data_IF_372798037303
#
_entry.id   IF_372798037303
#
_cell.length_a   1.000
_cell.length_b   1.000
_cell.length_c   1.000
_cell.angle_alpha   90.00
_cell.angle_beta   90.00
_cell.angle_gamma   90.00
#
_symmetry.space_group_name_H-M   'P 1'
#
loop_
_entity.id
_entity.type
_entity.pdbx_description
1 polymer ?
#
# COMPACT_ATOMS: atom_id res chain seq x y z
N UNK A 1 12.03 -1.29 73.34
CA UNK A 1 12.99 -0.61 73.23
C UNK A 1 13.89 -1.18 71.67
N UNK A 2 13.20 -0.91 70.45
CA UNK A 2 14.03 -0.77 69.26
C UNK A 2 14.24 0.39 68.43
N UNK A 3 14.85 0.97 69.08
CA UNK A 3 15.52 2.59 68.10
C UNK A 3 17.01 2.52 67.67
N UNK A 4 17.79 1.33 69.06
CA UNK A 4 19.11 1.63 68.72
C UNK A 4 19.18 0.86 67.69
N UNK A 5 18.95 -0.27 66.77
CA UNK A 5 19.47 -1.07 66.22
C UNK A 5 19.10 -0.91 64.45
N UNK A 6 18.20 0.35 64.54
CA UNK A 6 18.29 0.80 63.02
C UNK A 6 19.47 2.29 62.89
N UNK A 7 19.82 2.69 63.88
CA UNK A 7 20.69 3.39 63.19
C UNK A 7 22.44 2.74 63.02
N UNK A 8 22.64 2.04 63.36
CA UNK A 8 23.82 1.22 63.65
C UNK A 8 23.43 0.23 61.80
N UNK A 9 22.42 0.14 61.39
CA UNK A 9 22.21 -0.74 59.99
C UNK A 9 22.48 0.43 59.16
N UNK A 10 21.75 2.06 59.29
CA UNK A 10 22.12 3.09 58.02
C UNK A 10 23.91 3.78 57.87
N UNK A 11 24.22 3.83 58.95
CA UNK A 11 25.63 3.91 58.94
C UNK A 11 26.53 2.98 58.08
N UNK A 12 26.41 1.52 58.23
CA UNK A 12 26.74 0.82 57.63
C UNK A 12 26.78 0.74 55.88
N UNK A 13 25.28 1.45 55.40
CA UNK A 13 25.03 1.47 54.42
C UNK A 13 25.50 2.65 53.68
N UNK A 14 25.91 3.78 54.42
CA UNK A 14 26.34 5.12 54.01
C UNK A 14 27.72 4.86 53.57
N UNK A 15 28.85 4.40 54.39
CA UNK A 15 29.77 3.64 54.51
C UNK A 15 30.08 2.85 52.82
N UNK A 16 29.64 1.94 53.02
CA UNK A 16 29.72 1.13 51.60
C UNK A 16 29.32 1.95 50.52
N UNK A 17 28.21 3.34 50.04
CA UNK A 17 28.19 3.75 49.40
C UNK A 17 28.97 5.13 49.26
N UNK A 18 29.94 5.58 49.91
CA UNK A 18 31.20 6.25 50.28
C UNK A 18 32.74 5.88 49.62
N UNK A 19 32.72 4.47 49.58
CA UNK A 19 33.81 3.56 49.22
C UNK A 19 34.17 3.42 47.60
N UNK A 20 32.87 4.04 46.77
CA UNK A 20 33.01 2.83 45.37
C UNK A 20 33.48 4.02 44.37
N UNK A 21 34.00 5.42 44.49
CA UNK A 21 34.76 5.97 43.27
C UNK A 21 35.90 5.23 43.34
N UNK A 22 36.10 4.44 42.82
CA UNK A 22 37.79 3.99 42.29
C UNK A 22 37.46 2.49 41.87
N UNK A 23 36.60 2.06 40.84
CA UNK A 23 36.41 0.70 40.00
C UNK A 23 37.20 0.88 38.77
N UNK A 24 38.51 0.60 38.84
CA UNK A 24 38.87 0.90 37.31
C UNK A 24 37.91 -0.52 36.57
N UNK A 25 37.45 0.42 35.10
CA UNK A 25 36.56 -0.55 34.44
C UNK A 25 37.63 -2.01 34.29
N UNK A 26 36.82 -3.05 34.52
CA UNK A 26 37.58 -4.62 33.90
C UNK A 26 38.08 -3.97 32.21
N UNK A 27 39.19 -4.35 32.36
CA UNK A 27 40.01 -4.31 31.24
C UNK A 27 39.59 -5.47 30.23
N UNK A 28 38.61 -5.06 29.15
CA UNK A 28 38.39 -6.03 28.22
C UNK A 28 37.31 -5.78 26.94
N UNK A 29 36.50 -4.58 27.60
CA UNK A 29 35.29 -4.04 26.71
C UNK A 29 35.84 -3.60 25.34
N UNK A 30 36.01 -3.85 24.31
CA UNK A 30 36.26 -3.59 22.97
C UNK A 30 35.89 -2.28 22.68
N UNK A 31 36.14 -1.00 22.57
CA UNK A 31 35.95 0.26 22.34
C UNK A 31 35.03 -0.22 20.99
N UNK A 32 33.40 -0.77 21.05
CA UNK A 32 32.84 -0.92 19.71
C UNK A 32 31.49 0.14 19.97
N UNK A 33 31.33 0.64 20.92
CA UNK A 33 30.11 1.42 21.06
C UNK A 33 30.10 2.76 20.21
N UNK A 34 31.15 3.09 19.04
CA UNK A 34 30.97 4.21 17.60
C UNK A 34 30.60 3.17 16.56
N UNK A 35 31.20 1.82 16.28
CA UNK A 35 30.44 0.77 15.53
C UNK A 35 29.18 0.50 15.82
N UNK A 36 28.54 -0.01 16.70
CA UNK A 36 27.16 0.03 17.11
C UNK A 36 26.04 0.91 16.92
N UNK A 37 26.83 2.22 17.04
CA UNK A 37 26.08 3.28 17.06
C UNK A 37 25.75 3.74 15.50
N UNK A 38 26.71 3.44 14.69
CA UNK A 38 27.02 3.36 13.44
C UNK A 38 26.14 2.19 12.69
N UNK A 39 26.01 1.16 13.26
CA UNK A 39 25.17 0.15 12.84
C UNK A 39 23.93 0.62 13.24
N UNK A 40 23.64 0.57 14.14
CA UNK A 40 21.86 0.85 14.86
C UNK A 40 21.51 2.18 13.70
N UNK A 41 22.01 3.05 13.40
CA UNK A 41 21.62 4.11 12.38
C UNK A 41 21.90 3.77 11.58
N UNK A 42 22.71 3.18 10.79
CA UNK A 42 22.58 2.41 9.30
C UNK A 42 21.31 1.41 8.97
N UNK A 43 20.98 0.89 10.09
CA UNK A 43 20.10 0.10 9.97
C UNK A 43 18.55 0.61 10.52
N UNK A 44 18.25 2.13 11.09
CA UNK A 44 17.24 2.75 11.39
C UNK A 44 17.04 3.51 10.16
N UNK A 45 17.89 4.09 9.52
CA UNK A 45 17.93 4.85 8.64
C UNK A 45 17.71 3.79 7.06
N UNK A 46 18.51 2.40 7.02
CA UNK A 46 17.88 1.72 5.41
C UNK A 46 16.20 1.41 6.01
N UNK A 47 15.71 0.91 7.37
CA UNK A 47 14.33 1.12 7.48
C UNK A 47 13.47 1.85 7.33
N UNK A 48 14.02 3.17 7.64
CA UNK A 48 13.08 4.27 7.04
C UNK A 48 13.20 4.87 5.60
N UNK A 49 14.29 4.47 4.94
CA UNK A 49 14.54 4.89 3.51
C UNK A 49 13.49 4.02 2.53
N UNK A 50 13.74 2.42 3.52
CA UNK A 50 13.05 0.82 2.84
C UNK A 50 11.62 1.51 3.27
N UNK A 51 10.94 2.38 4.35
CA UNK A 51 9.42 2.53 4.24
C UNK A 51 8.89 3.39 3.60
N UNK A 52 9.95 4.62 3.29
CA UNK A 52 10.49 6.03 2.28
C UNK A 52 9.68 5.11 1.08
N UNK A 53 10.52 4.67 0.64
CA UNK A 53 10.92 4.25 -0.34
C UNK A 53 9.41 3.01 -1.63
N UNK A 54 8.67 2.02 -0.12
CA UNK A 54 8.00 0.81 -0.58
C UNK A 54 6.27 2.40 -0.41
N UNK A 55 6.61 3.23 0.56
CA UNK A 55 5.59 3.90 0.38
C UNK A 55 5.33 5.12 -1.28
N UNK A 56 6.82 5.55 -1.49
CA UNK A 56 7.01 6.01 -3.01
C UNK A 56 6.75 4.93 -4.07
N UNK A 57 6.91 3.91 -3.86
CA UNK A 57 6.54 2.70 -4.88
C UNK A 57 5.16 2.02 -4.76
N UNK A 58 4.55 2.48 -3.62
CA UNK A 58 3.19 2.14 -3.48
C UNK A 58 2.12 3.45 -3.62
N UNK A 59 2.73 4.74 -3.53
CA UNK A 59 2.19 5.98 -3.51
C UNK A 59 1.41 5.81 -5.00
N UNK A 60 1.53 5.63 -5.92
CA UNK A 60 1.03 5.87 -7.50
C UNK A 60 -0.35 5.24 -7.18
N UNK A 61 -0.41 4.10 -6.76
CA UNK A 61 -1.96 3.48 -6.82
C UNK A 61 -2.60 3.39 -5.19
N UNK A 62 -1.83 3.62 -4.38
CA UNK A 62 -2.34 3.56 -2.98
C UNK A 62 -3.67 4.20 -2.56
N UNK A 63 -3.44 5.71 -3.09
CA UNK A 63 -4.75 6.41 -3.08
C UNK A 63 -5.56 6.08 -3.89
N UNK A 64 -5.73 6.03 -5.23
CA UNK A 64 -6.45 5.50 -6.07
C UNK A 64 -7.32 3.87 -5.45
N UNK A 65 -6.30 3.72 -5.07
CA UNK A 65 -7.28 1.75 -4.01
C UNK A 65 -8.21 2.72 -3.09
N UNK A 66 -7.71 3.41 -2.03
CA UNK A 66 -8.20 4.34 -1.11
C UNK A 66 -9.83 4.69 -1.84
N UNK A 67 -9.66 6.01 -2.40
CA UNK A 67 -10.28 7.04 -3.06
C UNK A 67 -11.78 6.34 -4.36
N UNK A 68 -11.32 5.24 -4.92
CA UNK A 68 -12.09 4.31 -5.89
C UNK A 68 -12.29 3.11 -5.27
N UNK A 69 -11.75 2.62 -4.79
CA UNK A 69 -12.20 1.83 -4.48
C UNK A 69 -12.46 1.35 -2.41
N UNK A 70 -12.04 1.19 -1.73
CA UNK A 70 -11.95 0.83 -0.45
C UNK A 70 -13.15 2.19 -0.03
N UNK A 71 -12.66 3.72 -0.17
CA UNK A 71 -13.93 4.05 0.41
C UNK A 71 -15.42 4.24 -0.09
N UNK A 72 -15.57 4.11 -1.39
CA UNK A 72 -17.22 3.77 -1.91
C UNK A 72 -17.60 2.50 -1.34
N UNK A 73 -16.63 1.21 -0.87
CA UNK A 73 -17.08 0.33 -0.44
C UNK A 73 -17.75 0.17 0.33
N UNK A 74 -16.72 1.21 1.37
CA UNK A 74 -16.85 0.91 3.03
C UNK A 74 -18.67 1.87 2.74
N UNK A 75 -18.70 3.01 2.37
CA UNK A 75 -19.83 3.71 2.18
C UNK A 75 -21.36 2.71 1.72
N UNK A 76 -20.77 1.72 0.45
CA UNK A 76 -21.92 1.09 0.56
C UNK A 76 -22.14 0.28 1.69
N UNK A 77 -21.09 -0.56 2.50
CA UNK A 77 -21.25 -1.33 3.43
C UNK A 77 -21.91 -1.16 4.50
N UNK A 78 -21.98 0.41 4.85
CA UNK A 78 -22.54 1.29 5.82
C UNK A 78 -23.99 1.35 5.29
N UNK A 79 -24.29 2.40 3.61
CA UNK A 79 -25.83 1.98 3.59
C UNK A 79 -26.72 0.89 4.13
N UNK A 80 -25.97 -0.45 3.65
CA UNK A 80 -26.68 -2.23 4.02
C UNK A 80 -26.71 -1.90 5.24
N UNK A 81 -25.81 -2.11 6.85
CA UNK A 81 -25.53 -2.11 7.36
C UNK A 81 -27.30 -1.24 8.15
N UNK A 82 -27.09 0.38 7.53
CA UNK A 82 -28.09 1.39 8.23
C UNK A 82 -29.96 1.01 7.77
N UNK A 83 -29.90 -0.53 6.89
CA UNK A 83 -31.22 -0.91 6.38
C UNK A 83 -31.34 0.62 5.58
N UNK A 84 -30.85 1.12 4.91
CA UNK A 84 -31.58 2.08 3.65
C UNK A 84 -31.89 1.22 2.81
N UNK A 85 -32.71 2.12 1.77
CA UNK A 85 -34.00 1.88 0.94
C UNK A 85 -32.85 0.69 -0.68
N UNK A 86 -33.29 0.00 -0.63
CA UNK A 86 -33.06 -0.93 -1.87
C UNK A 86 -32.77 0.16 -2.79
N UNK A 87 -33.22 1.32 -3.24
CA UNK A 87 -32.82 2.29 -4.16
C UNK A 87 -31.62 2.89 -4.01
N UNK A 88 -31.57 3.32 -2.46
CA UNK A 88 -30.09 3.90 -2.28
C UNK A 88 -28.92 3.30 -2.84
N UNK A 89 -29.01 2.19 -2.18
CA UNK A 89 -28.23 0.73 -2.88
C UNK A 89 -27.69 1.00 -3.51
N UNK A 90 -28.79 0.65 -4.53
CA UNK A 90 -28.86 0.42 -6.21
C UNK A 90 -28.07 1.47 -6.85
N UNK A 91 -28.34 3.17 -6.76
CA UNK A 91 -27.60 3.95 -7.15
C UNK A 91 -26.17 4.38 -6.55
N UNK A 92 -25.50 4.25 -5.06
CA UNK A 92 -24.47 4.04 -5.27
C UNK A 92 -23.87 2.78 -5.97
N UNK A 93 -24.18 1.69 -5.71
CA UNK A 93 -23.44 1.03 -6.31
C UNK A 93 -23.20 0.69 -8.13
N UNK A 94 -24.40 1.71 -8.58
CA UNK A 94 -24.09 1.84 -9.67
C UNK A 94 -22.62 3.07 -10.01
N UNK A 95 -22.68 4.54 -9.15
CA UNK A 95 -22.22 5.41 -9.27
C UNK A 95 -20.49 4.57 -9.11
N UNK A 96 -20.29 3.44 -8.22
CA UNK A 96 -19.13 2.79 -7.69
C UNK A 96 -18.70 2.04 -9.04
N UNK A 97 -19.75 1.44 -9.68
CA UNK A 97 -19.26 1.01 -11.13
C UNK A 97 -19.05 1.66 -12.37
N UNK A 98 -19.75 2.75 -12.60
CA UNK A 98 -19.61 3.79 -13.53
C UNK A 98 -18.09 4.27 -13.39
N UNK A 99 -17.40 4.43 -12.00
CA UNK A 99 -16.38 5.10 -11.53
C UNK A 99 -15.25 3.85 -11.69
N UNK A 100 -15.25 2.97 -11.58
CA UNK A 100 -14.70 1.97 -11.88
C UNK A 100 -14.47 1.44 -13.52
N UNK A 101 -15.83 1.44 -14.28
CA UNK A 101 -15.69 1.54 -15.70
C UNK A 101 -14.32 2.19 -16.09
N UNK A 102 -14.47 4.16 -15.58
CA UNK A 102 -14.15 4.64 -16.33
C UNK A 102 -11.96 4.76 -16.08
N UNK A 103 -12.25 3.86 -14.23
CA UNK A 103 -10.77 4.26 -14.13
C UNK A 103 -9.86 2.40 -15.24
N UNK A 104 -10.70 1.27 -15.73
CA UNK A 104 -10.53 0.91 -16.48
C UNK A 104 -9.86 1.29 -17.53
N UNK A 105 -10.89 2.05 -18.12
CA UNK A 105 -10.41 2.76 -19.54
C UNK A 105 -9.28 3.79 -19.60
N UNK A 106 -8.85 5.02 -18.57
CA UNK A 106 -8.05 5.00 -17.96
C UNK A 106 -7.06 4.67 -18.17
N UNK A 107 -6.88 2.94 -17.34
CA UNK A 107 -5.63 2.11 -17.18
C UNK A 107 -5.20 2.07 -18.52
N UNK A 108 -6.61 1.51 -19.18
CA UNK A 108 -6.02 1.04 -20.94
C UNK A 108 -5.10 2.01 -21.87
N UNK A 109 -5.87 2.70 -21.65
CA UNK A 109 -5.14 3.79 -22.25
C UNK A 109 -3.95 4.39 -22.17
N UNK A 110 -3.48 4.42 -20.46
CA UNK A 110 -2.50 4.88 -19.82
C UNK A 110 -0.96 3.91 -20.39
N UNK A 111 -1.37 2.29 -19.75
CA UNK A 111 -0.98 1.25 -20.32
C UNK A 111 -0.54 1.50 -22.19
N UNK A 112 -1.08 1.67 -23.35
CA UNK A 112 -0.88 1.60 -24.26
C UNK A 112 -0.07 2.65 -24.56
N UNK A 113 0.15 3.40 -23.95
CA UNK A 113 1.18 5.01 -23.92
C UNK A 113 2.36 4.46 -23.17
N UNK A 114 2.26 3.98 -22.56
CA UNK A 114 3.41 3.31 -21.65
C UNK A 114 4.48 2.44 -22.90
N UNK A 115 3.54 1.25 -23.09
CA UNK A 115 4.17 0.05 -23.98
C UNK A 115 4.23 0.67 -25.11
N UNK A 116 3.91 1.83 -26.11
CA UNK A 116 4.04 3.01 -26.99
C UNK A 116 5.56 2.92 -26.82
N UNK A 117 5.79 3.75 -25.56
CA UNK A 117 7.24 4.58 -25.20
C UNK A 117 8.03 3.59 -25.26
N UNK A 118 7.81 2.36 -24.31
CA UNK A 118 8.68 1.27 -24.46
C UNK A 118 8.97 0.93 -25.76
N UNK A 119 8.46 0.57 -26.60
CA UNK A 119 8.68 0.14 -27.93
C UNK A 119 9.67 0.98 -28.93
N UNK A 120 9.07 2.43 -28.59
CA UNK A 120 9.61 3.33 -29.58
C UNK A 120 11.65 3.64 -28.57
N UNK A 121 11.81 3.12 -27.24
CA UNK A 121 13.37 3.04 -26.69
C UNK A 121 13.91 1.61 -27.34
N UNK A 122 13.37 0.76 -28.03
CA UNK A 122 14.07 -0.21 -28.92
C UNK A 122 14.34 0.12 -30.06
N UNK A 123 14.27 1.42 -30.26
CA UNK A 123 14.75 1.82 -31.41
C UNK A 123 16.39 2.44 -31.39
N UNK A 124 16.50 3.17 -30.15
CA UNK A 124 17.90 3.60 -29.80
C UNK A 124 18.75 3.16 -30.06
N UNK A 125 19.67 3.64 -30.31
CA UNK A 125 21.02 3.57 -30.75
C UNK A 125 21.47 2.60 -28.86
N UNK A 126 22.22 1.22 -28.77
CA UNK A 126 22.68 1.05 -27.41
C UNK A 126 24.39 1.57 -27.13
N UNK A 127 24.01 2.34 -26.18
CA UNK A 127 25.38 3.05 -25.55
C UNK A 127 26.49 1.59 -25.53
N UNK A 128 27.81 1.71 -25.68
CA UNK A 128 28.18 0.54 -25.80
C UNK A 128 28.54 0.08 -24.37
N UNK A 129 28.09 0.32 -23.25
CA UNK A 129 28.60 -0.01 -22.07
C UNK A 129 26.99 0.25 -21.30
N UNK A 130 25.84 -0.02 -22.09
CA UNK A 130 24.68 -0.50 -21.54
C UNK A 130 24.31 -1.33 -20.49
N UNK A 131 24.20 -0.75 -18.78
CA UNK A 131 23.78 -1.80 -18.09
C UNK A 131 22.84 -2.72 -18.73
N UNK A 132 23.31 -4.13 -18.36
CA UNK A 132 21.59 -5.20 -18.73
C UNK A 132 20.64 -4.50 -17.68
N UNK A 133 20.71 -3.83 -16.83
CA UNK A 133 19.49 -3.38 -16.08
C UNK A 133 18.19 -2.43 -16.62
N UNK A 134 18.76 -2.16 -18.40
CA UNK A 134 17.71 -1.24 -18.61
C UNK A 134 17.09 -1.82 -19.66
N UNK A 135 17.40 -3.12 -20.44
CA UNK A 135 16.50 -3.68 -21.32
C UNK A 135 15.33 -4.83 -20.39
N UNK A 136 16.39 -5.07 -19.01
CA UNK A 136 15.50 -6.28 -18.00
C UNK A 136 14.28 -5.21 -17.91
N UNK A 137 14.47 -3.53 -17.57
CA UNK A 137 13.23 -2.88 -16.82
C UNK A 137 12.38 -2.39 -17.97
N UNK A 138 13.04 -2.35 -19.57
CA UNK A 138 11.90 -2.46 -20.69
C UNK A 138 10.72 -3.64 -20.52
N UNK A 139 11.92 -4.54 -20.61
CA UNK A 139 10.79 -5.74 -20.90
C UNK A 139 9.83 -6.39 -19.74
N UNK A 140 10.35 -5.99 -18.44
CA UNK A 140 8.99 -5.95 -17.27
C UNK A 140 7.95 -5.10 -17.55
N UNK A 141 8.69 -3.66 -17.67
CA UNK A 141 7.73 -2.82 -18.32
C UNK A 141 6.62 -2.97 -18.96
N UNK A 142 6.98 -3.69 -20.52
CA UNK A 142 5.76 -3.94 -21.53
C UNK A 142 5.41 -5.57 -21.30
N UNK A 143 5.65 -5.81 -20.48
CA UNK A 143 4.77 -7.41 -19.73
C UNK A 143 4.10 -6.82 -18.90
N UNK A 144 4.05 -6.30 -18.01
CA UNK A 144 3.26 -5.50 -16.76
C UNK A 144 2.06 -4.90 -17.59
N UNK A 145 2.55 -3.98 -18.41
CA UNK A 145 1.50 -2.62 -19.38
C UNK A 145 0.71 -3.80 -20.22
N UNK A 146 1.02 -4.88 -20.64
CA UNK A 146 0.38 -5.87 -21.62
C UNK A 146 -0.64 -6.89 -20.91
N UNK A 147 -0.04 -6.83 -19.58
CA UNK A 147 -0.77 -7.70 -18.95
C UNK A 147 -2.18 -6.44 -17.97
N UNK A 148 -1.80 -5.40 -17.74
CA UNK A 148 -2.48 -3.88 -17.30
C UNK A 148 -3.74 -4.17 -18.08
N UNK A 149 -3.64 -4.39 -19.44
CA UNK A 149 -4.08 -4.10 -20.75
C UNK A 149 -5.46 -4.81 -20.48
N UNK A 150 -4.70 -6.19 -20.79
CA UNK A 150 -5.66 -7.46 -20.95
C UNK A 150 -6.99 -7.74 -19.60
N UNK A 151 -5.98 -7.53 -18.32
CA UNK A 151 -6.54 -7.19 -17.05
C UNK A 151 -8.04 -6.19 -17.37
N UNK A 152 -7.69 -5.25 -17.31
CA UNK A 152 -8.77 -4.26 -17.29
C UNK A 152 -9.36 -4.66 -18.39
N UNK A 153 -9.03 -4.92 -19.62
CA UNK A 153 -10.32 -5.38 -20.50
C UNK A 153 -11.28 -6.57 -20.13
N UNK A 154 -10.94 -7.43 -19.48
CA UNK A 154 -11.59 -8.25 -18.86
C UNK A 154 -12.34 -8.31 -17.88
N UNK A 155 -12.20 -7.14 -16.83
CA UNK A 155 -13.17 -6.92 -15.82
C UNK A 155 -14.00 -6.02 -16.27
N UNK A 156 -13.52 -4.84 -17.12
CA UNK A 156 -14.28 -3.89 -18.21
C UNK A 156 -15.64 -5.05 -18.94
N UNK A 157 -15.33 -6.14 -19.54
CA UNK A 157 -16.06 -6.92 -20.21
C UNK A 157 -17.51 -7.29 -19.30
N UNK A 158 -16.63 -7.56 -18.05
CA UNK A 158 -17.78 -8.26 -17.15
C UNK A 158 -18.74 -7.18 -16.23
N UNK A 159 -18.04 -5.95 -16.19
CA UNK A 159 -18.97 -4.81 -15.75
C UNK A 159 -19.60 -3.97 -17.27
N UNK A 160 -19.42 -4.34 -18.06
CA UNK A 160 -20.05 -4.09 -19.38
C UNK A 160 -21.58 -4.67 -19.13
N UNK A 161 -21.19 -6.13 -19.44
CA UNK A 161 -22.12 -7.37 -19.46
C UNK A 161 -23.25 -6.71 -18.56
N UNK A 162 -23.21 -6.51 -17.00
CA UNK A 162 -23.61 -6.21 -15.99
C UNK A 162 -24.63 -5.41 -15.99
N UNK A 163 -23.70 -3.64 -16.80
CA UNK A 163 -24.46 -2.82 -16.94
C UNK A 163 -25.60 -2.76 -18.23
N UNK A 164 -25.42 -3.61 -19.34
CA UNK A 164 -26.06 -3.92 -20.18
C UNK A 164 -27.26 -4.55 -19.97
N UNK A 165 -27.49 -5.54 -19.00
CA UNK A 165 -28.58 -6.43 -18.61
C UNK A 165 -29.69 -5.59 -18.45
N UNK A 166 -31.10 -5.70 -19.09
CA UNK A 166 -32.25 -5.34 -19.52
C UNK A 166 -33.34 -5.89 -17.38
N UNK A 167 -32.79 -6.49 -17.18
CA UNK A 167 -33.51 -7.26 -15.95
C UNK A 167 -33.14 -6.35 -14.68
N UNK A 168 -33.91 -5.69 -13.74
CA UNK A 168 -33.51 -5.25 -12.45
C UNK A 168 -33.05 -6.62 -11.67
N UNK A 169 -31.48 -6.77 -11.67
CA UNK A 169 -31.11 -7.83 -11.02
C UNK A 169 -31.53 -7.18 -9.49
N UNK A 170 -31.16 -8.91 -8.54
CA UNK A 170 -31.35 -8.48 -7.10
C UNK A 170 -29.92 -8.09 -6.47
N UNK A 171 -30.31 -6.77 -5.72
CA UNK A 171 -29.38 -6.15 -5.25
C UNK A 171 -28.32 -7.21 -4.37
N UNK A 172 -28.75 -8.15 -4.21
CA UNK A 172 -27.87 -8.90 -3.59
C UNK A 172 -26.98 -9.84 -4.42
N UNK A 173 -27.11 -10.07 -5.30
CA UNK A 173 -26.27 -10.82 -6.51
C UNK A 173 -24.85 -9.73 -6.79
N UNK A 174 -25.17 -8.18 -6.79
CA UNK A 174 -24.32 -6.90 -6.52
C UNK A 174 -23.43 -7.16 -5.50
N UNK A 175 -24.02 -6.97 -4.82
CA UNK A 175 -24.15 -6.86 -3.26
C UNK A 175 -22.54 -8.22 -2.43
N UNK A 176 -23.63 -9.52 -3.41
CA UNK A 176 -22.36 -10.33 -3.00
C UNK A 176 -21.17 -10.09 -3.90
N UNK A 177 -21.00 -9.25 -5.29
CA UNK A 177 -19.88 -9.32 -5.77
C UNK A 177 -18.66 -8.47 -5.19
N UNK A 178 -18.95 -7.34 -3.81
CA UNK A 178 -18.28 -6.71 -3.37
C UNK A 178 -17.80 -7.06 -2.05
N UNK A 179 -19.46 -7.59 -0.97
CA UNK A 179 -19.51 -7.92 0.53
C UNK A 179 -19.77 -9.27 0.70
N UNK A 180 -19.90 -9.69 1.49
CA UNK A 180 -20.29 -10.80 2.19
C UNK A 180 -21.44 -10.47 3.39
N UNK A 181 -22.72 -10.52 3.23
CA UNK A 181 -23.89 -10.07 3.88
C UNK A 181 -23.80 -11.13 4.63
N UNK A 182 -23.50 -11.25 5.86
CA UNK A 182 -23.97 -12.32 6.60
C UNK A 182 -25.71 -12.07 7.32
N UNK A 183 -26.44 -12.36 6.22
CA UNK A 183 -27.57 -12.29 6.78
C UNK A 183 -28.01 -13.13 7.87
N UNK A 184 -28.01 -12.86 9.26
CA UNK A 184 -28.80 -13.16 10.67
C UNK A 184 -30.30 -13.46 9.81
N UNK A 185 -30.38 -14.21 9.08
CA UNK A 185 -31.80 -14.89 9.24
C UNK A 185 -32.47 -15.38 10.40
N UNK A 186 -32.86 -14.69 12.00
CA UNK A 186 -33.25 -15.45 13.08
C UNK A 186 -33.92 -16.08 12.49
N UNK A 187 -33.48 -17.86 11.93
CA UNK A 187 -34.39 -19.22 12.75
C UNK A 187 -34.27 -18.68 14.16
N UNK A 188 -35.46 -18.67 14.55
CA UNK A 188 -35.67 -19.16 15.62
C UNK A 188 -35.40 -20.52 15.85
N UNK A 189 -34.78 -21.34 16.88
CA UNK A 189 -34.06 -22.44 16.81
C UNK A 189 -35.35 -23.24 17.33
N UNK A 190 -35.39 -23.53 16.07
CA UNK A 190 -37.23 -24.67 16.54
C UNK A 190 -35.69 -25.59 17.17
N UNK A 191 -36.48 -25.60 18.34
CA UNK A 191 -35.93 -26.55 19.29
C UNK A 191 -36.65 -28.02 19.30
N UNK A 192 -35.93 -28.66 18.11
CA UNK A 192 -36.64 -30.16 17.56
C UNK A 192 -35.35 -30.56 18.76
N UNK A 193 -36.18 -31.67 20.03
CA UNK A 193 -35.95 -32.07 21.08
C UNK A 193 -34.69 -33.09 20.71
N UNK A 194 -34.31 -33.50 19.88
CA UNK A 194 -33.56 -34.56 19.36
C UNK A 194 -31.87 -34.78 18.37
N UNK A 195 -31.51 -33.64 18.42
CA UNK A 195 -29.99 -33.37 18.35
C UNK A 195 -29.00 -32.77 19.10
N UNK A 196 -28.37 -33.34 19.41
CA UNK A 196 -27.02 -32.58 20.52
C UNK A 196 -25.68 -33.43 19.57
N UNK A 197 -25.70 -32.20 18.67
CA UNK A 197 -24.70 -31.91 18.12
C UNK A 197 -22.99 -31.18 18.75
N UNK A 198 -22.36 -31.69 19.11
CA UNK A 198 -21.29 -31.26 19.72
C UNK A 198 -20.89 -29.42 19.49
N UNK A 199 -20.63 -28.60 20.55
CA UNK A 199 -20.18 -27.27 19.90
C UNK A 199 -18.94 -27.55 19.12
N UNK A 200 -18.79 -26.53 18.20
CA UNK A 200 -17.57 -26.11 17.27
C UNK A 200 -16.87 -25.20 18.32
N UNK A 201 -15.49 -25.04 18.09
CA UNK A 201 -14.40 -24.49 18.97
C UNK A 201 -14.95 -23.04 18.75
N UNK A 202 -15.17 -22.19 19.44
CA UNK A 202 -15.95 -20.38 19.21
C UNK A 202 -13.91 -20.39 19.22
N UNK A 203 -13.94 -19.88 17.89
CA UNK A 203 -12.42 -18.80 17.54
C UNK A 203 -12.52 -18.00 18.48
N UNK A 204 -11.75 -17.52 19.65
CA UNK A 204 -11.23 -17.39 20.79
C UNK A 204 -11.64 -15.80 20.14
N UNK A 205 -11.95 -14.90 20.21
CA UNK A 205 -11.90 -13.58 20.29
C UNK A 205 -11.15 -12.53 20.29
N UNK A 206 -10.16 -12.63 19.87
CA UNK A 206 -8.89 -11.71 19.72
C UNK A 206 -9.26 -10.14 19.82
N UNK A 207 -9.21 -9.78 21.13
CA UNK A 207 -9.05 -8.39 21.54
C UNK A 207 -7.97 -7.89 20.99
N UNK A 208 -7.83 -7.15 20.39
CA UNK A 208 -7.23 -6.42 19.35
C UNK A 208 -7.53 -4.80 20.10
N UNK A 209 -6.57 -4.97 21.34
CA UNK A 209 -6.53 -3.29 22.36
C UNK A 209 -6.27 -1.99 20.94
N UNK A 210 -6.83 -1.50 21.06
CA UNK A 210 -7.05 0.30 20.54
C UNK A 210 -5.64 1.14 20.09
N UNK A 211 -5.53 1.43 18.57
CA UNK A 211 -5.25 2.80 18.69
C UNK A 211 -5.90 3.55 17.53
N UNK A 212 -6.12 4.79 17.48
CA UNK A 212 -7.39 5.22 17.06
C UNK A 212 -7.02 5.49 15.27
N UNK A 213 -7.78 4.51 14.06
CA UNK A 213 -7.28 4.52 12.70
C UNK A 213 -8.65 4.37 12.26
N UNK A 214 -8.90 4.94 10.93
CA UNK A 214 -10.10 5.65 10.02
C UNK A 214 -11.09 4.54 9.62
N UNK A 215 -10.43 3.14 9.97
CA UNK A 215 -10.88 2.08 9.91
C UNK A 215 -12.49 1.60 10.86
N UNK A 216 -13.63 1.80 9.83
CA UNK A 216 -14.66 1.30 11.07
C UNK A 216 -14.21 0.24 11.75
N UNK A 217 -15.12 0.18 13.15
CA UNK A 217 -14.77 -0.71 14.61
C UNK A 217 -16.16 -2.16 13.69
N UNK A 218 -15.73 -2.89 13.58
CA UNK A 218 -15.97 -4.19 12.66
C UNK A 218 -17.87 -4.61 12.55
N UNK A 219 -17.89 -4.44 11.25
CA UNK A 219 -19.33 -4.18 10.96
C UNK A 219 -19.67 -5.70 11.48
N UNK A 220 -20.95 -5.99 12.62
CA UNK A 220 -20.94 -7.45 12.40
C UNK A 220 -21.99 -8.06 11.58
N UNK A 221 -22.75 -7.20 10.84
CA UNK A 221 -23.00 -7.93 9.61
C UNK A 221 -23.07 -8.13 7.91
N UNK A 222 -21.40 -7.29 7.66
CA UNK A 222 -21.17 -7.09 7.16
C UNK A 222 -19.25 -7.85 6.37
N UNK A 223 -18.94 -8.40 6.11
CA UNK A 223 -17.90 -8.98 5.68
C UNK A 223 -17.19 -8.19 3.87
N UNK A 224 -15.64 -7.54 4.29
CA UNK A 224 -15.59 -7.29 3.18
C UNK A 224 -14.99 -8.43 2.25
N UNK A 225 -14.93 -8.25 0.89
CA UNK A 225 -14.29 -9.45 -0.02
C UNK A 225 -13.09 -9.03 -0.54
N UNK A 226 -11.91 -8.95 0.53
CA UNK A 226 -10.65 -8.21 0.43
C UNK A 226 -10.50 -9.16 -1.51
N UNK A 227 -10.58 -10.58 -1.52
CA UNK A 227 -9.70 -11.07 -3.14
C UNK A 227 -10.15 -10.32 -4.45
N UNK A 228 -11.74 -9.83 -3.91
CA UNK A 228 -12.35 -9.59 -5.54
C UNK A 228 -11.92 -7.87 -5.37
N UNK A 229 -11.37 -7.34 -4.20
CA UNK A 229 -11.04 -5.54 -4.33
C UNK A 229 -9.58 -6.08 -4.70
N UNK A 230 -8.92 -7.17 -4.50
CA UNK A 230 -7.55 -7.01 -4.88
C UNK A 230 -7.31 -7.70 -6.38
N UNK A 231 -8.67 -8.13 -7.28
CA UNK A 231 -8.78 -8.53 -8.26
C UNK A 231 -8.75 -6.75 -9.06
N UNK A 232 -10.25 -6.39 -8.86
CA UNK A 232 -10.76 -5.13 -9.51
C UNK A 232 -9.23 -3.88 -9.25
N UNK A 233 -7.96 -4.19 -8.43
CA UNK A 233 -7.16 -3.23 -8.27
C UNK A 233 -6.01 -3.83 -9.37
N UNK A 234 -5.46 -4.95 -9.62
CA UNK A 234 -4.53 -5.36 -10.26
C UNK A 234 -4.17 -4.95 -11.65
N UNK A 235 -5.04 -4.22 -12.41
CA UNK A 235 -4.86 -3.79 -13.31
C UNK A 235 -4.28 -2.32 -13.41
N UNK A 236 -4.79 -1.63 -11.94
CA UNK A 236 -4.05 -0.14 -11.88
C UNK A 236 -3.02 -0.49 -11.89
N UNK A 237 -2.61 -1.27 -10.26
CA UNK A 237 -1.04 -1.46 -9.78
C UNK A 237 -0.06 -1.83 -10.80
N UNK A 238 -0.45 -2.75 -12.17
CA UNK A 238 0.18 -3.41 -13.03
C UNK A 238 0.58 -2.31 -13.87
N UNK A 239 -0.28 -1.18 -14.30
CA UNK A 239 0.04 0.10 -14.68
C UNK A 239 0.92 1.05 -13.78
N UNK A 240 0.38 1.27 -13.03
CA UNK A 240 1.71 1.43 -12.16
C UNK A 240 3.15 1.23 -12.29
N UNK A 241 3.03 -0.15 -11.85
CA UNK A 241 4.75 -0.80 -11.66
C UNK A 241 5.17 -0.97 -13.64
N UNK A 242 3.85 -1.01 -14.34
CA UNK A 242 5.04 -0.76 -15.75
C UNK A 242 5.57 0.90 -15.62
N UNK A 243 4.61 2.01 -15.52
CA UNK A 243 5.33 3.30 -15.72
C UNK A 243 6.63 3.08 -14.46
N UNK A 244 6.75 3.05 -13.51
CA UNK A 244 7.56 3.06 -12.32
C UNK A 244 8.81 2.56 -13.12
N UNK A 245 9.05 1.12 -14.00
CA UNK A 245 9.80 0.06 -14.53
C UNK A 245 10.13 0.88 -15.84
N UNK A 246 9.58 1.11 -16.56
CA UNK A 246 9.84 2.48 -17.47
C UNK A 246 11.03 3.19 -16.73
N UNK A 247 10.34 4.29 -16.16
CA UNK A 247 10.89 5.41 -16.14
C UNK A 247 12.74 5.06 -15.16
N UNK A 248 12.96 3.81 -14.44
CA UNK A 248 13.73 3.40 -13.71
C UNK A 248 14.65 3.00 -15.56
N UNK A 249 14.21 2.10 -16.45
CA UNK A 249 15.05 1.80 -17.24
C UNK A 249 15.62 2.97 -17.87
N UNK A 250 14.63 3.97 -18.32
CA UNK A 250 15.38 5.50 -18.95
C UNK A 250 16.33 6.13 -18.29
N UNK A 251 15.79 5.74 -16.60
CA UNK A 251 16.70 6.71 -15.90
C UNK A 251 18.36 5.88 -16.15
N UNK A 252 18.53 4.82 -15.74
CA UNK A 252 19.71 3.82 -16.28
C UNK A 252 20.19 4.11 -17.24
N UNK A 253 19.52 3.97 -18.78
CA UNK A 253 20.10 4.12 -19.90
C UNK A 253 19.87 5.86 -19.94
N UNK A 254 19.89 6.94 -19.33
CA UNK A 254 20.49 8.27 -19.70
C UNK A 254 21.38 8.20 -18.73
N UNK A 255 21.33 7.71 -17.63
CA UNK A 255 22.90 7.57 -17.10
C UNK A 255 24.21 7.10 -17.65
N UNK A 256 23.98 6.35 -19.01
CA UNK A 256 25.10 5.78 -19.24
C UNK A 256 26.58 6.46 -19.44
N UNK A 257 26.39 7.49 -19.86
CA UNK A 257 27.85 8.41 -20.41
C UNK A 257 28.32 8.62 -18.44
N UNK A 258 27.57 8.42 -17.61
CA UNK A 258 28.19 8.87 -15.99
C UNK A 258 29.14 7.77 -15.63
N UNK A 259 28.54 6.51 -15.84
CA UNK A 259 29.41 5.17 -15.18
C UNK A 259 30.52 4.70 -15.96
N UNK A 260 30.41 5.42 -17.73
CA UNK A 260 31.17 5.05 -18.79
C UNK A 260 32.89 5.71 -18.48
N UNK A 261 32.78 6.67 -17.38
CA UNK A 261 34.02 7.44 -16.73
C UNK A 261 34.46 8.74 -17.94
N UNK A 262 33.77 8.31 -19.63
CA UNK A 262 33.84 9.55 -20.40
C UNK A 262 33.56 10.87 -19.18
N UNK A 263 34.71 11.78 -19.48
CA UNK A 263 34.58 12.79 -18.91
C UNK A 263 33.53 14.11 -19.04
N UNK A 264 33.86 15.79 -18.55
CA UNK A 264 32.73 16.18 -18.48
C UNK A 264 32.35 16.20 -20.31
N UNK A 265 31.48 15.34 -20.84
CA UNK A 265 31.25 15.22 -22.23
C UNK A 265 29.98 15.89 -22.47
N UNK A 266 29.37 15.94 -23.78
CA UNK A 266 27.93 16.27 -23.98
C UNK A 266 26.93 15.59 -23.24
N UNK A 267 27.21 14.23 -22.84
CA UNK A 267 26.32 12.95 -22.91
C UNK A 267 26.30 13.41 -21.50
N UNK A 268 27.68 13.22 -20.66
CA UNK A 268 27.59 13.68 -19.10
C UNK A 268 26.51 14.17 -18.91
N UNK A 269 26.79 15.99 -19.76
CA UNK A 269 25.58 16.98 -19.36
C UNK A 269 24.46 16.80 -19.44
N UNK A 270 24.00 15.98 -20.41
CA UNK A 270 22.81 15.66 -20.77
C UNK A 270 22.39 14.71 -19.70
N UNK A 271 22.61 14.00 -19.34
CA UNK A 271 22.77 12.73 -18.23
C UNK A 271 22.17 13.86 -16.77
N UNK A 272 23.18 14.63 -16.60
CA UNK A 272 22.68 15.09 -15.32
C UNK A 272 21.87 16.49 -15.13
N UNK A 273 21.32 17.07 -16.79
CA UNK A 273 20.16 17.87 -16.88
C UNK A 273 19.28 17.64 -16.56
N UNK A 274 18.92 15.63 -16.84
CA UNK A 274 17.65 14.47 -17.34
C UNK A 274 17.52 14.58 -15.49
N UNK A 275 18.66 14.26 -15.09
CA UNK A 275 18.44 13.66 -13.41
C UNK A 275 18.10 15.39 -12.47
N UNK A 276 18.05 16.05 -12.78
CA UNK A 276 17.48 17.30 -11.94
C UNK A 276 16.39 17.86 -12.39
N UNK A 277 16.10 17.94 -13.70
CA UNK A 277 14.37 17.92 -14.32
C UNK A 277 13.75 16.67 -13.86
N UNK A 278 14.36 15.61 -13.26
CA UNK A 278 13.41 14.11 -13.04
C UNK A 278 13.32 14.27 -11.56
N UNK A 279 14.35 15.18 -10.68
CA UNK A 279 14.01 15.38 -9.71
C UNK A 279 12.79 16.33 -8.87
N UNK A 280 12.79 17.18 -9.89
CA UNK A 280 12.13 18.69 -10.04
C UNK A 280 10.47 17.97 -10.26
N UNK A 281 10.33 17.72 -11.74
CA UNK A 281 9.19 16.52 -11.58
C UNK A 281 8.48 15.70 -10.73
N UNK A 282 9.46 14.78 -10.12
CA UNK A 282 9.05 13.97 -9.02
C UNK A 282 8.81 15.00 -7.55
N UNK A 283 9.57 16.10 -7.17
CA UNK A 283 8.94 16.63 -6.25
C UNK A 283 8.05 17.03 -6.56
N UNK A 284 7.72 17.79 -7.94
CA UNK A 284 6.31 18.32 -8.04
C UNK A 284 4.98 17.53 -7.89
N UNK A 285 5.29 16.72 -8.84
CA UNK A 285 4.29 15.40 -8.35
C UNK A 285 3.88 14.43 -6.90
N UNK A 286 4.81 14.70 -6.29
CA UNK A 286 4.85 14.67 -4.60
C UNK A 286 4.13 15.49 -4.21
N UNK A 287 4.48 16.84 -4.30
CA UNK A 287 3.50 17.99 -3.96
C UNK A 287 1.85 18.39 -4.60
N UNK A 288 1.73 17.82 -5.75
CA UNK A 288 0.49 18.11 -6.30
C UNK A 288 -0.53 17.11 -5.73
N UNK A 289 0.43 15.90 -5.60
CA UNK A 289 0.06 14.15 -4.95
C UNK A 289 -0.83 14.59 -3.17
N UNK A 290 0.23 15.24 -2.66
CA UNK A 290 -0.21 15.59 -1.50
C UNK A 290 -0.96 16.42 -1.15
N UNK A 291 -1.09 17.83 -1.89
CA UNK A 291 -1.95 18.73 -1.73
C UNK A 291 -3.39 18.49 -2.44
N UNK A 292 -3.35 18.02 -3.82
CA UNK A 292 -4.84 17.61 -4.35
C UNK A 292 -5.59 16.53 -3.23
N UNK A 293 -5.30 15.68 -2.43
CA UNK A 293 -5.66 14.65 -1.59
C UNK A 293 -5.52 15.38 -0.07
N UNK A 294 -5.25 16.09 0.48
CA UNK A 294 -5.16 16.59 1.53
C UNK A 294 -6.83 17.75 1.38
N UNK A 295 -6.79 18.29 0.82
CA UNK A 295 -7.56 19.10 0.40
C UNK A 295 -9.36 18.47 -0.10
N UNK A 296 -9.02 17.27 -0.59
CA UNK A 296 -10.09 16.49 -1.07
C UNK A 296 -10.97 15.26 -0.78
N UNK A 297 -9.87 15.23 0.78
CA UNK A 297 -10.19 14.86 1.58
C UNK A 297 -11.85 16.28 2.87
N UNK A 298 -12.60 16.39 1.49
CA UNK A 298 -13.54 17.49 2.19
C UNK A 298 -13.92 16.36 3.22
N UNK A 299 -13.72 16.48 4.68
CA UNK A 299 -14.52 16.05 5.74
C UNK A 299 -16.34 15.41 5.96
N UNK A 300 -15.87 14.34 5.99
CA UNK A 300 -16.28 13.20 6.70
C UNK A 300 -17.86 12.54 5.32
N UNK A 301 -18.47 11.57 5.58
CA UNK A 301 -19.41 11.24 4.55
C UNK A 301 -20.88 12.40 4.70
#
# INVERSE_FOLDING_TARGET
MPEEQIAHVDDQIDEQVMKGETGELPRGVPSGGKKLKAAIIVVTVTGKIAQIATNILTLPYYRFYQQNTLLPILSIAKTVENEETDQEISAELQRWRDRKLSEFQLVQVASTLVSAAVIGTFSWPTPDALHWLTPAFWYASISLSLFAILLASSEQFIFQTIHRSPKRRNIDKELAMILYIRRSRSVDPVHSPLEEVPPIPQIRAIKLAEEGGWFPKEMPLVEIRWNMIFTWQAPMMLMAYSALCFLAGLTVYVCAPLYDGQGWGDGGKAAVFYLVSFFFCGLTFIWCAYWAYKFVDLEDP
#
